data_IF_213203790091
#
_entry.id   IF_213203790091
#
_cell.length_a   1.000
_cell.length_b   1.000
_cell.length_c   1.000
_cell.angle_alpha   90.00
_cell.angle_beta   90.00
_cell.angle_gamma   90.00
#
_symmetry.space_group_name_H-M   'P 1'
#
loop_
_entity.id
_entity.type
_entity.pdbx_description
1 polymer ?
#
# COMPACT_ATOMS: atom_id res chain seq x y z
N UNK A 1 6.25 -24.85 0.90
CA UNK A 1 5.15 -23.89 0.91
C UNK A 1 5.11 -23.39 -0.55
N UNK A 2 3.62 -23.02 -0.79
CA UNK A 2 3.72 -22.30 -1.75
C UNK A 2 4.04 -21.32 -2.24
N UNK A 3 4.77 -21.01 -3.44
CA UNK A 3 5.36 -19.44 -3.69
C UNK A 3 3.83 -18.51 -3.55
N UNK A 4 3.06 -18.94 -3.93
CA UNK A 4 1.75 -17.56 -2.97
C UNK A 4 1.73 -17.26 -1.32
N UNK A 5 2.39 -18.69 -0.67
CA UNK A 5 1.82 -18.04 0.54
C UNK A 5 3.19 -17.62 1.11
N UNK A 6 4.53 -17.84 0.43
CA UNK A 6 5.79 -17.53 0.59
C UNK A 6 5.75 -15.82 0.10
N UNK A 7 5.04 -15.41 -0.99
CA UNK A 7 5.12 -14.23 -1.54
C UNK A 7 4.26 -12.92 -0.09
N UNK A 8 3.32 -13.75 0.10
CA UNK A 8 2.00 -13.26 1.41
C UNK A 8 2.71 -13.06 2.51
N UNK A 9 3.53 -13.85 3.06
CA UNK A 9 4.39 -13.92 3.89
C UNK A 9 5.66 -12.79 4.06
N UNK A 10 6.28 -12.53 2.66
CA UNK A 10 7.37 -11.74 2.30
C UNK A 10 7.15 -10.13 2.22
N UNK A 11 5.40 -10.27 1.91
CA UNK A 11 4.87 -8.96 1.62
C UNK A 11 4.31 -8.31 3.06
N UNK A 12 3.74 -9.58 3.45
CA UNK A 12 3.08 -9.16 5.08
C UNK A 12 4.42 -8.32 6.19
N UNK A 13 5.40 -9.21 6.01
CA UNK A 13 6.85 -9.02 6.62
C UNK A 13 7.16 -7.48 6.17
N UNK A 14 7.40 -7.62 5.15
CA UNK A 14 7.62 -5.80 5.00
C UNK A 14 6.64 -4.59 5.49
N UNK A 15 5.45 -5.08 5.43
CA UNK A 15 4.04 -3.97 5.82
C UNK A 15 4.69 -4.40 7.52
N UNK A 16 4.98 -4.92 8.62
CA UNK A 16 5.42 -5.10 9.82
C UNK A 16 6.50 -4.35 9.99
N UNK A 17 7.52 -4.50 9.05
CA UNK A 17 8.71 -3.24 9.54
C UNK A 17 8.36 -2.18 8.76
N UNK A 18 7.59 -1.20 8.48
CA UNK A 18 7.25 0.21 8.14
C UNK A 18 7.33 0.97 9.39
N UNK A 19 7.82 1.57 9.91
CA UNK A 19 7.75 2.61 10.85
C UNK A 19 6.33 3.41 11.09
N UNK A 20 6.03 2.57 11.81
CA UNK A 20 4.47 3.05 12.28
C UNK A 20 4.23 4.87 12.83
N UNK A 21 3.18 5.44 12.64
CA UNK A 21 2.92 6.78 12.94
C UNK A 21 2.50 6.89 14.39
N UNK A 22 2.45 7.38 15.44
CA UNK A 22 2.21 7.39 16.73
C UNK A 22 0.65 8.00 16.83
N UNK A 23 0.30 8.63 15.82
CA UNK A 23 -1.33 9.51 15.92
C UNK A 23 -2.16 8.86 15.15
N UNK A 24 -2.02 7.61 14.08
CA UNK A 24 -2.43 6.79 13.24
C UNK A 24 -2.35 5.35 13.43
N UNK A 25 -1.65 5.06 14.10
CA UNK A 25 -1.57 3.79 15.28
C UNK A 25 -1.27 2.92 13.90
N UNK A 26 -0.59 2.82 12.68
CA UNK A 26 -0.17 2.49 11.45
C UNK A 26 1.09 3.04 10.83
N UNK A 27 1.37 2.33 9.51
CA UNK A 27 2.08 2.60 8.20
C UNK A 27 1.51 4.13 7.98
N UNK A 28 2.62 5.17 7.43
CA UNK A 28 1.86 6.37 6.64
C UNK A 28 1.10 6.53 5.57
N UNK A 29 -0.05 6.78 5.73
CA UNK A 29 -0.83 6.85 4.35
C UNK A 29 -0.10 6.96 3.21
N UNK A 30 0.82 7.38 3.20
CA UNK A 30 1.67 8.03 1.91
C UNK A 30 2.29 7.22 1.53
N UNK A 31 3.05 5.89 2.22
CA UNK A 31 3.45 4.87 2.04
C UNK A 31 2.43 3.29 1.26
N UNK A 32 1.32 3.35 1.98
CA UNK A 32 0.24 2.73 1.42
C UNK A 32 -0.05 3.22 -0.03
N UNK A 33 -0.24 4.55 0.20
CA UNK A 33 -0.99 5.05 -1.31
C UNK A 33 0.14 4.56 -2.09
N UNK A 34 1.42 4.80 -2.01
CA UNK A 34 2.08 4.65 -2.88
C UNK A 34 2.33 3.30 -2.99
N UNK A 35 2.38 1.94 -2.24
CA UNK A 35 2.24 0.94 -2.27
C UNK A 35 1.14 0.07 -3.57
N UNK A 36 -0.39 0.62 -2.84
CA UNK A 36 -1.61 0.43 -3.72
C UNK A 36 -1.18 1.07 -5.53
N UNK A 37 -0.64 2.13 -5.81
CA UNK A 37 0.06 2.90 -7.04
C UNK A 37 1.02 1.37 -7.85
N UNK A 38 2.12 1.36 -7.23
CA UNK A 38 2.66 0.57 -7.31
C UNK A 38 2.50 -0.58 -7.96
N UNK A 39 1.66 -1.61 -6.55
CA UNK A 39 1.20 -2.65 -7.36
C UNK A 39 0.33 -2.79 -8.26
N UNK A 40 -0.49 -1.73 -8.55
CA UNK A 40 -1.24 -1.78 -9.67
C UNK A 40 -0.22 -1.22 -11.40
N UNK A 41 0.29 -1.13 -11.06
CA UNK A 41 1.68 -0.53 -11.94
C UNK A 41 1.92 -1.66 -12.90
N UNK A 42 2.40 -2.46 -11.36
CA UNK A 42 3.40 -4.03 -11.72
C UNK A 42 2.41 -4.86 -12.52
N UNK A 43 0.90 -4.82 -12.08
CA UNK A 43 -0.26 -5.79 -13.01
C UNK A 43 -0.13 -5.33 -14.57
N UNK A 44 0.30 -4.30 -15.19
CA UNK A 44 -0.03 -3.82 -16.59
C UNK A 44 1.72 -3.68 -17.35
N UNK A 45 2.67 -3.56 -16.20
CA UNK A 45 3.97 -4.12 -16.30
C UNK A 45 4.82 -4.54 -15.19
N UNK A 46 5.37 -5.84 -15.34
CA UNK A 46 5.93 -6.02 -13.91
C UNK A 46 7.27 -6.02 -13.42
N UNK A 47 7.63 -4.58 -13.53
CA UNK A 47 9.12 -3.80 -13.51
C UNK A 47 9.52 -3.73 -11.73
N UNK A 48 10.67 -4.66 -11.44
CA UNK A 48 10.88 -4.19 -9.94
C UNK A 48 12.14 -3.48 -9.73
N UNK A 49 12.28 -2.99 -10.69
CA UNK A 49 13.14 -1.35 -10.50
C UNK A 49 12.59 -0.42 -9.89
N UNK A 50 13.36 0.39 -8.98
CA UNK A 50 12.32 1.32 -8.25
C UNK A 50 12.40 2.67 -9.32
N UNK A 51 13.61 2.58 -10.01
CA UNK A 51 13.97 3.89 -11.15
C UNK A 51 12.67 4.26 -12.01
N UNK A 52 11.96 2.60 -12.51
CA UNK A 52 10.66 2.42 -13.26
C UNK A 52 9.46 3.36 -12.72
N UNK A 53 9.47 3.34 -11.38
CA UNK A 53 8.33 3.99 -10.73
C UNK A 53 8.46 5.27 -9.67
N UNK A 54 9.64 6.04 -9.57
CA UNK A 54 9.65 7.80 -9.77
C UNK A 54 9.33 8.58 -10.44
N UNK A 55 8.73 9.68 -10.08
CA UNK A 55 8.66 10.60 -10.98
C UNK A 55 10.17 11.38 -11.54
N UNK A 56 9.83 12.00 -12.18
CA UNK A 56 11.00 12.78 -12.68
C UNK A 56 11.41 13.56 -11.47
N UNK A 57 12.86 13.95 -10.89
CA UNK A 57 13.37 14.61 -9.64
C UNK A 57 13.54 13.52 -8.80
N UNK A 58 13.07 12.18 -8.74
CA UNK A 58 13.26 10.74 -7.92
C UNK A 58 12.85 10.60 -6.67
N UNK A 59 12.24 12.32 -6.25
CA UNK A 59 11.63 12.04 -4.78
C UNK A 59 10.46 11.54 -4.34
N UNK A 60 9.70 11.18 -5.71
CA UNK A 60 8.37 10.86 -5.34
C UNK A 60 8.31 9.63 -6.12
N UNK A 61 7.07 8.73 -5.95
CA UNK A 61 6.53 7.85 -6.51
C UNK A 61 5.20 8.04 -8.02
N UNK A 62 5.66 7.96 -9.03
CA UNK A 62 5.34 8.29 -10.48
C UNK A 62 3.47 7.70 -10.16
N UNK A 63 2.50 8.79 -10.72
CA UNK A 63 1.02 8.52 -10.31
C UNK A 63 0.26 8.34 -9.40
N UNK A 64 1.14 8.72 -8.17
CA UNK A 64 0.21 8.63 -6.54
C UNK A 64 -0.58 9.61 -6.58
N UNK A 65 -1.64 9.92 -6.75
CA UNK A 65 -2.71 10.67 -6.76
C UNK A 65 -4.21 10.43 -5.53
N UNK A 66 -4.61 11.33 -4.77
CA UNK A 66 -5.98 11.17 -4.34
C UNK A 66 -6.98 10.13 -5.15
N UNK A 67 -6.91 10.68 -6.23
CA UNK A 67 -8.00 10.31 -7.59
C UNK A 67 -7.79 8.58 -7.68
N UNK A 68 -6.29 8.43 -8.10
CA UNK A 68 -5.32 6.96 -8.66
C UNK A 68 -6.04 6.03 -7.26
N UNK A 69 -5.42 6.70 -6.09
CA UNK A 69 -5.73 6.03 -4.64
C UNK A 69 -7.43 5.55 -4.53
N UNK A 70 -8.07 6.80 -4.65
CA UNK A 70 -9.46 6.32 -4.68
C UNK A 70 -10.38 5.02 -5.65
N UNK A 71 -9.94 5.53 -7.55
CA UNK A 71 -9.92 4.21 -8.18
C UNK A 71 -10.16 2.77 -7.81
N UNK A 72 -8.25 2.93 -6.93
CA UNK A 72 -7.83 1.31 -6.36
C UNK A 72 -8.54 0.82 -5.22
N UNK A 73 -8.94 1.68 -4.14
CA UNK A 73 -9.86 1.40 -3.16
C UNK A 73 -11.34 0.97 -3.76
N UNK A 74 -11.72 1.82 -4.49
CA UNK A 74 -12.82 1.16 -4.85
C UNK A 74 -13.52 0.19 -5.44
N UNK A 75 -12.37 -0.51 -6.13
CA UNK A 75 -12.48 -1.80 -7.11
C UNK A 75 -12.69 -2.79 -5.72
N UNK A 76 -12.16 -2.30 -4.39
CA UNK A 76 -11.99 -3.47 -3.46
C UNK A 76 -13.43 -3.09 -2.49
N UNK A 77 -13.92 -1.97 -2.72
CA UNK A 77 -15.35 -1.52 -2.40
C UNK A 77 -14.80 -0.80 -1.17
N UNK A 78 -14.11 -0.08 -1.24
CA UNK A 78 -13.50 1.26 -0.26
C UNK A 78 -13.94 2.06 -0.72
N UNK A 79 -15.04 2.74 -0.64
CA UNK A 79 -14.85 4.63 -0.94
C UNK A 79 -14.95 5.35 -0.11
N UNK A 80 -14.54 5.05 1.12
CA UNK A 80 -14.27 6.18 2.44
C UNK A 80 -12.86 7.26 1.84
N UNK A 81 -13.07 8.59 2.09
CA UNK A 81 -11.96 9.75 1.26
C UNK A 81 -10.48 9.08 2.15
N UNK A 82 -10.01 8.67 1.84
CA UNK A 82 -8.56 8.16 2.51
C UNK A 82 -6.98 9.01 2.68
N UNK A 83 -7.23 9.87 1.33
CA UNK A 83 -6.19 10.82 0.96
C UNK A 83 -6.24 12.05 0.13
N UNK A 84 -5.81 13.27 0.49
CA UNK A 84 -6.49 14.36 -0.55
C UNK A 84 -5.32 14.21 -1.45
N UNK A 85 -4.19 14.42 -0.99
CA UNK A 85 -2.69 14.76 -1.83
C UNK A 85 -2.00 13.22 -1.76
N UNK A 86 -2.62 12.06 -2.08
CA UNK A 86 -2.18 10.96 -2.49
C UNK A 86 -0.69 10.79 -1.85
N UNK A 87 -0.20 11.42 -0.67
CA UNK A 87 0.67 10.64 -0.61
C UNK A 87 2.16 11.84 -0.68
N UNK A 88 2.06 12.99 -1.73
CA UNK A 88 2.91 13.87 -1.92
C UNK A 88 3.47 14.30 -1.06
N UNK A 89 3.12 14.92 0.49
CA UNK A 89 4.05 14.64 1.42
C UNK A 89 4.83 13.94 2.42
N UNK A 90 4.94 12.86 2.00
CA UNK A 90 5.72 11.60 2.37
C UNK A 90 7.25 11.14 1.88
N UNK A 91 8.19 11.99 2.59
CA UNK A 91 9.53 11.88 1.93
C UNK A 91 10.55 10.66 1.86
N UNK A 92 9.68 9.48 3.09
CA UNK A 92 10.55 8.35 3.10
C UNK A 92 9.63 7.33 1.96
N UNK A 93 8.86 7.76 1.30
CA UNK A 93 7.67 6.87 0.46
C UNK A 93 8.71 6.30 -0.64
N UNK A 94 9.82 6.52 -1.21
CA UNK A 94 10.66 5.66 -2.01
C UNK A 94 11.61 4.83 -1.34
N UNK A 95 11.89 5.14 -0.17
CA UNK A 95 13.08 3.83 0.29
C UNK A 95 12.14 2.80 0.84
N UNK A 96 10.11 2.95 0.95
CA UNK A 96 9.42 2.06 1.61
C UNK A 96 9.05 0.74 0.53
N UNK A 97 9.18 1.32 -0.34
CA UNK A 97 8.31 0.77 -1.88
C UNK A 97 9.97 -0.06 -2.28
N UNK A 98 10.76 0.47 -2.18
CA UNK A 98 11.95 -0.05 -2.76
C UNK A 98 12.63 -1.22 -1.86
N UNK A 99 12.16 -1.33 -0.71
CA UNK A 99 11.81 -2.71 -0.05
C UNK A 99 10.61 -3.22 -0.11
N UNK A 100 9.47 -2.95 -0.42
CA UNK A 100 8.58 -3.73 -1.14
C UNK A 100 8.99 -4.53 -2.25
N UNK A 101 9.56 -3.46 -3.22
CA UNK A 101 10.10 -4.34 -4.49
C UNK A 101 11.21 -5.54 -4.30
N UNK A 102 11.56 -5.43 -3.50
CA UNK A 102 12.93 -6.63 -2.66
C UNK A 102 12.19 -7.68 -2.19
N UNK A 103 10.69 -7.31 -1.28
CA UNK A 103 9.95 -8.47 -0.71
C UNK A 103 9.69 -9.29 -1.87
N UNK A 104 9.11 -8.45 -2.65
CA UNK A 104 8.69 -9.52 -4.47
C UNK A 104 9.47 -10.07 -5.16
N UNK A 105 10.29 -9.47 -4.91
CA UNK A 105 11.56 -9.96 -6.12
C UNK A 105 11.74 -11.28 -5.24
N UNK A 106 12.42 -11.22 -4.35
CA UNK A 106 12.61 -12.25 -3.20
C UNK A 106 11.87 -13.49 -3.62
N UNK A 107 10.11 -13.52 -3.34
CA UNK A 107 9.24 -14.24 -3.52
C UNK A 107 9.24 -15.02 -5.30
N UNK A 108 10.14 -14.70 -6.12
CA UNK A 108 10.15 -15.24 -7.43
C UNK A 108 8.90 -15.20 -7.99
N UNK A 109 8.28 -13.70 -8.10
CA UNK A 109 6.58 -13.89 -9.14
C UNK A 109 7.13 -13.36 -10.34
N UNK A 110 8.68 -13.58 -10.83
CA UNK A 110 8.89 -13.39 -12.27
C UNK A 110 8.48 -14.69 -12.68
N UNK A 111 8.93 -16.05 -11.95
CA UNK A 111 8.76 -17.38 -12.79
C UNK A 111 7.50 -18.10 -12.76
N UNK A 112 6.57 -16.71 -12.60
CA UNK A 112 5.09 -17.33 -12.50
C UNK A 112 4.15 -16.80 -13.62
N UNK A 113 3.10 -17.32 -14.12
CA UNK A 113 2.52 -16.29 -15.34
C UNK A 113 1.74 -15.32 -14.93
N UNK A 114 1.56 -14.54 -16.18
CA UNK A 114 0.92 -13.34 -15.72
C UNK A 114 -0.61 -13.11 -15.15
N UNK A 115 -1.49 -14.07 -15.21
CA UNK A 115 -2.62 -14.31 -14.71
C UNK A 115 -2.30 -14.64 -13.34
N UNK A 116 -1.63 -15.62 -12.64
CA UNK A 116 -1.11 -15.58 -11.47
C UNK A 116 -0.29 -15.13 -10.56
N UNK A 117 0.24 -13.99 -11.22
CA UNK A 117 1.11 -13.09 -10.77
C UNK A 117 0.09 -12.07 -10.13
N UNK A 118 -0.96 -11.96 -11.30
CA UNK A 118 -1.79 -10.48 -10.99
C UNK A 118 -2.62 -10.63 -9.95
N UNK A 119 -3.05 -12.00 -9.64
CA UNK A 119 -3.38 -12.56 -8.56
C UNK A 119 -3.01 -11.88 -7.43
N UNK A 120 -1.70 -12.16 -7.29
CA UNK A 120 -1.04 -12.66 -6.45
C UNK A 120 -1.07 -11.06 -5.59
N UNK A 121 -1.08 -10.40 -6.59
CA UNK A 121 -0.47 -8.85 -6.71
C UNK A 121 -2.07 -8.24 -6.05
N UNK A 122 -3.23 -8.40 -6.71
CA UNK A 122 -4.03 -8.04 -6.68
C UNK A 122 -4.51 -8.55 -4.69
N UNK A 123 -4.14 -9.60 -4.24
CA UNK A 123 -4.46 -10.21 -2.70
C UNK A 123 -3.39 -8.84 -2.42
N UNK A 124 -1.91 -8.92 -2.65
CA UNK A 124 -1.66 -7.84 -2.23
C UNK A 124 -1.94 -5.93 -1.79
N UNK A 125 -2.74 -5.83 -2.71
CA UNK A 125 -3.98 -4.65 -2.45
C UNK A 125 -4.59 -4.85 -1.67
N UNK A 126 -5.25 -6.25 -1.66
CA UNK A 126 -6.20 -6.04 -0.71
C UNK A 126 -5.79 -6.12 0.73
N UNK A 127 -4.63 -6.47 0.93
CA UNK A 127 -4.01 -6.67 2.19
C UNK A 127 -3.90 -5.66 2.68
N UNK A 128 -3.49 -4.62 1.89
CA UNK A 128 -3.30 -3.20 2.13
C UNK A 128 -4.57 -1.82 2.42
N UNK A 129 -5.83 -2.51 1.66
CA UNK A 129 -7.20 -2.26 1.68
C UNK A 129 -7.56 -2.42 2.51
N UNK A 130 -7.40 -3.68 3.78
CA UNK A 130 -7.97 -4.10 4.83
C UNK A 130 -7.44 -3.40 5.64
N UNK A 131 -6.23 -2.54 5.42
CA UNK A 131 -5.70 -1.91 6.37
C UNK A 131 -5.98 -0.60 6.56
N UNK A 132 -6.62 0.36 5.45
CA UNK A 132 -7.36 1.55 5.22
C UNK A 132 -8.33 1.27 5.87
N UNK A 133 -9.38 -0.11 5.83
CA UNK A 133 -10.71 -0.19 6.61
C UNK A 133 -10.43 0.33 8.00
N UNK A 134 -9.18 -0.77 8.30
CA UNK A 134 -8.98 -0.23 9.79
C UNK A 134 -8.91 0.76 10.40
N UNK A 135 -8.17 1.75 9.39
CA UNK A 135 -7.95 2.87 9.98
C UNK A 135 -8.73 3.71 9.97
N UNK A 136 -9.83 3.32 8.84
CA UNK A 136 -11.36 4.09 9.16
C UNK A 136 -12.42 3.86 10.32
N UNK A 137 -11.77 2.86 10.62
CA UNK A 137 -12.89 2.14 11.97
C UNK A 137 -12.33 2.45 13.02
N UNK A 138 -11.03 2.90 13.10
CA UNK A 138 -10.36 3.51 14.15
C UNK A 138 -10.89 4.75 14.51
N UNK A 139 -10.73 5.81 13.64
CA UNK A 139 -11.02 7.02 13.26
C UNK A 139 -12.51 7.36 14.18
N UNK A 140 -13.87 5.88 13.12
CA UNK A 140 -15.23 6.43 13.76
C UNK A 140 -15.13 5.93 15.04
N UNK A 141 -14.53 4.84 15.46
CA UNK A 141 -14.37 4.81 17.35
C UNK A 141 -13.83 5.91 18.10
N UNK A 142 -12.87 6.47 17.93
CA UNK A 142 -12.71 7.99 18.34
C UNK A 142 -13.63 9.37 18.25
N UNK A 143 -14.05 9.16 17.09
CA UNK A 143 -15.21 10.11 17.13
C UNK A 143 -16.57 9.74 18.06
N UNK A 144 -16.65 8.74 18.29
CA UNK A 144 -18.32 7.90 18.94
C UNK A 144 -17.50 8.80 20.42
N UNK A 145 -16.10 8.22 20.96
CA UNK A 145 -15.65 8.43 22.25
C UNK A 145 -15.29 9.98 22.50
N UNK A 146 -16.41 10.77 23.18
CA UNK A 146 -16.14 11.87 23.59
C UNK A 146 -16.06 11.22 25.00
N UNK A 147 -14.33 11.69 25.65
CA UNK A 147 -14.18 12.00 27.20
C UNK A 147 -14.88 13.27 27.90
N UNK A 148 -15.36 14.18 27.44
CA UNK A 148 -16.44 15.31 28.16
C UNK A 148 -18.06 15.15 28.02
N UNK A 149 -18.63 14.03 27.06
CA UNK A 149 -19.48 13.07 27.77
C UNK A 149 -19.50 12.04 28.81
N UNK A 150 -18.30 11.36 28.60
CA UNK A 150 -18.20 10.60 30.17
C UNK A 150 -18.44 11.51 31.41
N UNK A 151 -19.61 11.40 32.26
CA UNK A 151 -20.17 12.01 34.00
C UNK A 151 -18.56 11.48 34.79
#
# INVERSE_FOLDING_TARGET
MDKKEQAILEFNLWFSNLRKHGLSGGAAKGTISAALVVLERLKENFDLELQAHRAPGGAQIKGVSGVAVTKILAAFGENRPFVKEGGRTNRGAPGDIELMLKAISKAGLHKIDSGDRNAILTRFQAILVEKVVEFHNRQRLKMIYDPTKST
#
